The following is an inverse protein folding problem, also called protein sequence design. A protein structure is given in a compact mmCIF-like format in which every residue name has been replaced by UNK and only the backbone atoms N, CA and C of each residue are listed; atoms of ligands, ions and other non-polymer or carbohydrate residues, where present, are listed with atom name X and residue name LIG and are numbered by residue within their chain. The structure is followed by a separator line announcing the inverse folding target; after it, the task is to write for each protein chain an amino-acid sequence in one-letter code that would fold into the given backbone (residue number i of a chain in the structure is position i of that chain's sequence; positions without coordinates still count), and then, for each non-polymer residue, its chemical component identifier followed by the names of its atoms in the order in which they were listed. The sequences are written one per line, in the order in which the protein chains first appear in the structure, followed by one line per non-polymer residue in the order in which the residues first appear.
data_IF_376991720772
#
_entry.id   IF_376991720772
#
_cell.length_a   1.000
_cell.length_b   1.000
_cell.length_c   1.000
_cell.angle_alpha   90.00
_cell.angle_beta   90.00
_cell.angle_gamma   90.00
#
_symmetry.space_group_name_H-M   'P 1'
#
loop_
_entity.id
_entity.type
_entity.pdbx_description
1 polymer ?
#
# COMPACT_ATOMS: atom_id res chain seq x y z
N UNK A 1 -19.65 -15.79 9.74
CA UNK A 1 -20.03 -14.40 10.79
C UNK A 1 -20.37 -13.69 9.88
N UNK A 2 -21.99 -12.92 9.98
CA UNK A 2 -21.98 -11.37 9.07
C UNK A 2 -22.01 -10.83 10.25
N UNK A 3 -20.30 -9.83 9.98
CA UNK A 3 -19.50 -8.60 10.74
C UNK A 3 -20.34 -7.53 10.37
N UNK A 4 -21.23 -7.02 10.70
CA UNK A 4 -22.09 -5.34 10.33
C UNK A 4 -20.81 -4.44 10.46
N UNK A 5 -19.95 -4.29 11.39
CA UNK A 5 -19.01 -3.03 11.54
C UNK A 5 -17.84 -3.02 10.67
N UNK A 6 -16.80 -1.89 10.06
CA UNK A 6 -15.75 -2.25 10.01
C UNK A 6 -14.89 -2.57 11.01
N UNK A 7 -14.96 -2.28 12.27
CA UNK A 7 -14.22 -2.77 13.45
C UNK A 7 -13.97 -4.01 13.43
N UNK A 8 -15.02 -5.53 13.50
CA UNK A 8 -15.64 -6.68 13.24
C UNK A 8 -14.32 -6.96 11.92
N UNK A 9 -14.47 -6.63 10.63
CA UNK A 9 -13.94 -6.77 9.35
C UNK A 9 -12.78 -6.63 10.09
N UNK A 10 -12.04 -5.75 10.75
CA UNK A 10 -10.72 -5.64 11.04
C UNK A 10 -9.85 -6.47 11.94
N UNK A 11 -10.81 -6.79 12.72
CA UNK A 11 -10.90 -7.72 13.55
C UNK A 11 -10.33 -9.29 12.56
N UNK A 12 -10.80 -9.96 12.05
CA UNK A 12 -9.97 -10.57 11.27
C UNK A 12 -8.32 -10.39 10.89
N UNK A 13 -8.14 -9.51 10.79
CA UNK A 13 -6.23 -8.90 10.80
C UNK A 13 -5.79 -9.56 12.14
N UNK A 14 -4.78 -10.32 11.84
CA UNK A 14 -3.93 -10.84 12.94
C UNK A 14 -2.78 -9.42 13.17
N UNK A 15 -2.90 -9.62 14.48
CA UNK A 15 -2.07 -8.48 14.88
C UNK A 15 -0.89 -8.53 14.23
N UNK A 16 0.27 -7.88 13.97
CA UNK A 16 1.63 -8.01 13.65
C UNK A 16 2.12 -7.26 15.23
N UNK A 17 3.08 -7.71 15.85
CA UNK A 17 3.52 -7.19 17.32
C UNK A 17 4.31 -5.94 16.93
N UNK A 18 4.88 -6.12 16.11
CA UNK A 18 6.26 -5.04 15.61
C UNK A 18 5.58 -3.85 14.87
N UNK A 19 4.69 -3.93 14.57
CA UNK A 19 3.55 -2.44 13.56
C UNK A 19 3.11 -2.13 14.91
N UNK A 20 2.27 -3.29 15.77
CA UNK A 20 1.89 -2.52 17.10
C UNK A 20 2.43 -1.50 18.02
N UNK A 21 3.89 -1.83 17.98
CA UNK A 21 4.76 -0.84 18.74
C UNK A 21 4.93 0.06 18.03
N UNK A 22 4.84 0.03 16.28
CA UNK A 22 4.86 1.46 15.25
C UNK A 22 3.62 2.74 15.56
N UNK A 23 2.52 1.95 15.73
CA UNK A 23 1.53 2.69 15.40
C UNK A 23 0.11 3.00 16.72
N UNK A 24 0.32 1.62 17.42
CA UNK A 24 -1.14 2.00 19.13
C UNK A 24 -0.55 2.97 19.46
N UNK A 25 -1.92 3.93 19.42
CA UNK A 25 -1.69 4.90 20.21
C UNK A 25 -0.98 6.69 19.74
N UNK A 26 -0.36 6.16 18.79
CA UNK A 26 0.44 7.31 18.03
C UNK A 26 -0.52 8.37 16.81
N UNK A 27 0.55 9.34 17.11
CA UNK A 27 -0.36 9.94 15.52
C UNK A 27 0.43 9.59 14.18
N UNK A 28 -0.06 9.15 12.76
CA UNK A 28 0.04 8.36 11.89
C UNK A 28 0.08 9.04 10.49
N UNK A 29 1.14 8.71 9.69
CA UNK A 29 0.88 9.54 8.44
C UNK A 29 0.92 8.18 7.33
N UNK A 30 -0.60 8.24 6.91
CA UNK A 30 -0.46 7.13 5.78
C UNK A 30 -0.43 8.08 4.08
N UNK A 31 1.05 8.41 3.48
CA UNK A 31 1.11 9.07 2.28
C UNK A 31 1.45 8.54 1.05
N UNK A 32 0.58 8.35 0.21
CA UNK A 32 0.71 7.95 -1.06
C UNK A 32 1.31 8.85 -1.94
N UNK A 33 1.35 7.77 -3.31
CA UNK A 33 2.60 8.43 -4.35
C UNK A 33 1.59 9.22 -5.39
N UNK A 34 0.47 9.42 -5.00
CA UNK A 34 -0.05 10.70 -6.12
C UNK A 34 0.58 11.78 -6.45
N UNK A 35 0.60 12.33 -7.72
CA UNK A 35 0.82 13.62 -7.48
C UNK A 35 0.47 14.55 -7.78
N UNK A 36 -1.05 14.22 -7.20
CA UNK A 36 -2.40 15.29 -6.82
C UNK A 36 -1.54 15.71 -5.46
N UNK A 37 -0.63 15.19 -4.78
CA UNK A 37 -0.07 16.27 -3.40
C UNK A 37 0.89 17.04 -4.12
N UNK A 38 1.54 17.29 -5.29
CA UNK A 38 2.66 18.18 -5.69
C UNK A 38 1.54 19.87 -5.36
N UNK A 39 2.47 20.42 -4.72
CA UNK A 39 1.82 21.57 -4.48
C UNK A 39 1.39 22.00 -3.19
N UNK A 40 0.73 20.92 -2.37
CA UNK A 40 0.09 20.59 -1.05
C UNK A 40 1.16 21.43 -0.07
N UNK A 41 2.24 21.54 0.00
CA UNK A 41 3.51 21.58 1.27
C UNK A 41 3.35 20.99 2.66
N UNK A 42 2.73 19.75 2.03
CA UNK A 42 2.52 18.79 3.49
C UNK A 42 3.85 18.27 3.97
N UNK A 43 5.03 18.43 3.84
CA UNK A 43 6.06 18.16 3.88
C UNK A 43 6.77 18.06 5.46
N UNK A 44 6.56 18.75 5.89
CA UNK A 44 6.75 19.48 7.48
C UNK A 44 5.55 18.89 7.94
N UNK A 45 4.50 18.79 7.58
CA UNK A 45 3.33 18.60 8.74
C UNK A 45 3.09 16.50 8.94
N UNK A 46 3.80 16.03 7.61
CA UNK A 46 3.76 15.15 7.35
C UNK A 46 4.82 14.56 8.28
N UNK A 47 6.18 15.15 8.19
CA UNK A 47 7.17 14.62 9.05
C UNK A 47 7.09 15.01 10.78
N UNK A 48 6.41 15.27 11.01
CA UNK A 48 5.72 15.81 12.42
C UNK A 48 5.14 14.71 13.65
N UNK A 49 4.64 13.65 12.42
CA UNK A 49 4.02 12.31 12.64
C UNK A 49 4.50 11.74 13.36
N UNK A 50 4.09 11.35 14.73
CA UNK A 50 4.77 9.84 15.49
C UNK A 50 5.37 8.67 14.51
N UNK A 51 4.74 8.66 13.66
CA UNK A 51 5.30 7.70 12.75
C UNK A 51 4.77 7.93 11.23
N UNK A 52 5.73 7.70 10.26
CA UNK A 52 5.23 7.93 8.80
C UNK A 52 5.31 6.94 7.88
N UNK A 53 4.21 6.34 7.25
CA UNK A 53 3.85 5.45 6.48
C UNK A 53 3.75 5.68 5.25
N UNK A 54 4.46 4.89 3.96
CA UNK A 54 4.65 5.25 2.53
C UNK A 54 4.13 3.68 2.14
N UNK A 55 3.03 3.77 0.53
CA UNK A 55 2.78 2.74 -0.14
C UNK A 55 4.09 2.30 -1.11
N UNK A 56 3.97 1.42 -1.30
CA UNK A 56 5.74 0.96 -2.41
C UNK A 56 6.50 1.87 -2.29
N UNK A 57 7.43 1.71 -3.64
CA UNK A 57 8.82 1.95 -3.22
C UNK A 57 8.92 4.03 -3.66
N UNK A 58 7.66 4.68 -3.38
CA UNK A 58 7.68 5.94 -2.76
C UNK A 58 8.08 6.14 -2.12
N UNK A 59 9.63 6.76 -2.34
CA UNK A 59 10.26 7.18 -1.53
C UNK A 59 10.52 8.90 -1.83
N UNK A 60 10.52 9.97 -0.69
CA UNK A 60 10.91 11.05 -1.15
C UNK A 60 12.46 11.52 -0.35
N UNK A 61 13.41 12.11 -0.85
CA UNK A 61 14.28 13.07 -0.27
C UNK A 61 15.95 11.85 -1.16
N UNK A 62 17.05 13.01 -0.66
CA UNK A 62 18.43 13.24 -1.45
C UNK A 62 18.80 11.50 -1.74
N UNK A 63 18.67 10.78 -1.37
CA UNK A 63 19.18 9.32 -1.63
C UNK A 63 17.81 8.37 -1.72
N UNK A 64 16.68 8.88 -2.38
CA UNK A 64 15.54 8.14 -3.26
C UNK A 64 14.58 9.32 -3.20
N UNK A 65 14.56 9.80 -4.63
CA UNK A 65 13.96 10.40 -4.94
C UNK A 65 13.50 12.00 -4.75
N UNK A 66 13.88 12.71 -5.92
CA UNK A 66 13.53 14.48 -5.58
C UNK A 66 13.45 15.23 -4.60
N UNK A 67 14.71 15.73 -4.42
CA UNK A 67 14.45 17.04 -3.11
C UNK A 67 13.53 18.33 -3.41
N UNK A 68 12.85 18.08 -4.59
CA UNK A 68 11.78 19.24 -4.73
C UNK A 68 10.24 18.94 -4.25
N UNK A 69 10.44 17.61 -4.14
CA UNK A 69 8.85 16.82 -3.75
C UNK A 69 8.93 16.94 -2.25
N UNK A 70 10.20 17.22 -1.65
CA UNK A 70 10.02 17.39 -0.04
C UNK A 70 8.98 17.91 0.57
N UNK A 71 8.83 18.83 -0.04
CA UNK A 71 7.81 20.35 0.66
C UNK A 71 6.55 19.86 0.63
N UNK A 72 6.27 18.76 0.07
CA UNK A 72 4.88 18.59 -0.47
C UNK A 72 4.50 16.96 0.30
N UNK A 73 5.81 15.96 0.26
CA UNK A 73 5.66 14.89 0.57
C UNK A 73 6.56 14.14 1.43
N UNK A 74 7.33 15.20 2.52
CA UNK A 74 7.83 15.17 3.58
C UNK A 74 9.65 14.41 3.12
N UNK A 75 10.62 13.85 4.32
CA UNK A 75 11.41 13.38 4.03
C UNK A 75 12.01 11.71 4.82
N UNK A 76 10.50 11.34 5.60
CA UNK A 76 10.94 10.65 6.52
C UNK A 76 9.93 9.43 6.04
N UNK A 77 10.53 8.08 6.46
CA UNK A 77 9.64 6.90 6.06
C UNK A 77 10.17 6.41 7.41
N UNK A 78 9.25 5.53 8.19
CA UNK A 78 9.14 5.09 9.33
C UNK A 78 8.56 3.26 8.68
N UNK A 79 7.37 3.19 8.19
CA UNK A 79 6.90 1.86 8.11
C UNK A 79 6.68 2.33 6.15
N UNK A 80 7.10 1.10 5.45
CA UNK A 80 6.83 1.16 3.78
C UNK A 80 5.92 -0.46 3.75
N UNK A 81 4.44 -0.03 3.25
CA UNK A 81 3.66 -1.08 2.52
C UNK A 81 4.34 -1.09 1.23
N UNK A 82 4.64 -2.31 1.22
CA UNK A 82 4.93 -2.81 -0.19
C UNK A 82 4.01 -4.05 -0.69
N UNK A 83 3.89 -4.20 -1.95
CA UNK A 83 3.74 -5.08 -2.76
C UNK A 83 4.84 -6.05 -3.32
N UNK A 84 4.60 -7.36 -3.87
CA UNK A 84 5.37 -8.45 -4.27
C UNK A 84 5.95 -8.03 -5.44
N UNK A 85 5.90 -7.25 -6.10
CA UNK A 85 6.47 -7.42 -7.31
C UNK A 85 8.16 -7.19 -7.73
N UNK A 86 8.26 -7.93 -6.71
CA UNK A 86 9.76 -7.91 -6.29
C UNK A 86 10.82 -8.57 -6.91
N UNK A 87 10.66 -9.62 -7.91
CA UNK A 87 11.36 -10.13 -8.78
C UNK A 87 12.27 -8.66 -9.87
N UNK A 88 11.49 -8.10 -10.06
CA UNK A 88 12.02 -7.04 -11.51
C UNK A 88 13.05 -5.73 -10.15
N UNK A 89 12.53 -5.89 -9.26
CA UNK A 89 13.02 -4.85 -8.05
C UNK A 89 13.93 -5.03 -7.34
N UNK A 90 14.09 -6.58 -6.80
CA UNK A 90 15.33 -7.10 -6.44
C UNK A 90 17.12 -7.15 -7.33
N UNK A 91 16.93 -7.29 -8.64
CA UNK A 91 18.04 -6.36 -9.38
C UNK A 91 18.46 -5.34 -8.80
N UNK A 92 17.44 -4.66 -9.16
CA UNK A 92 17.50 -3.28 -8.43
C UNK A 92 17.99 -3.05 -7.27
N UNK A 93 17.66 -4.09 -5.96
CA UNK A 93 18.40 -3.82 -4.89
C UNK A 93 19.80 -3.98 -4.82
N UNK A 94 20.54 -5.04 -5.39
CA UNK A 94 21.66 -5.23 -5.29
C UNK A 94 22.47 -4.40 -5.83
N UNK A 95 22.02 -3.73 -7.24
CA UNK A 95 22.84 -2.30 -8.15
C UNK A 95 22.31 -1.13 -7.25
N UNK A 96 21.37 -0.99 -6.43
CA UNK A 96 20.51 -0.15 -5.50
C UNK A 96 21.92 0.18 -4.04
N UNK A 97 22.33 -1.59 -3.60
CA UNK A 97 23.47 -1.23 -2.86
C UNK A 97 24.57 -1.23 -2.94
N UNK A 98 24.92 -1.10 -4.33
CA UNK A 98 26.08 -0.50 -5.09
C UNK A 98 26.10 0.98 -5.11
N UNK A 99 24.74 1.73 -5.60
CA UNK A 99 24.81 2.51 -5.35
C UNK A 99 23.83 3.93 -3.93
N UNK A 100 25.24 4.35 -3.46
CA UNK A 100 25.08 3.98 -1.93
C UNK A 100 23.73 5.20 -1.82
N UNK A 101 23.73 5.93 -2.93
CA UNK A 101 22.05 6.68 -3.24
C UNK A 101 21.03 6.03 -2.41
N UNK A 102 20.57 5.29 -3.61
CA UNK A 102 19.50 4.91 -2.85
C UNK A 102 18.53 3.74 -1.71
N UNK A 103 20.02 3.56 -1.19
CA UNK A 103 20.35 2.46 0.16
C UNK A 103 19.72 3.41 0.47
N UNK A 104 20.68 4.31 1.25
CA UNK A 104 20.30 5.25 2.25
C UNK A 104 19.27 5.55 2.40
N UNK A 105 18.01 5.43 1.22
CA UNK A 105 16.62 5.44 2.16
C UNK A 105 16.52 4.31 2.95
N UNK A 106 16.87 3.05 2.86
CA UNK A 106 16.18 2.13 3.30
C UNK A 106 16.38 2.04 4.71
N UNK A 107 18.18 2.58 4.87
CA UNK A 107 18.79 2.40 6.36
C UNK A 107 17.67 3.12 7.92
N UNK A 108 16.56 4.05 7.36
CA UNK A 108 15.46 4.54 8.39
C UNK A 108 14.26 4.13 8.45
N UNK A 109 14.18 3.26 7.31
CA UNK A 109 13.13 2.40 7.56
C UNK A 109 12.89 1.70 8.39
N UNK A 110 12.27 1.37 9.55
CA UNK A 110 12.25 0.88 10.72
C UNK A 110 11.76 -0.61 10.66
N UNK A 111 10.47 -0.47 9.71
CA UNK A 111 9.57 -1.91 9.14
C UNK A 111 8.97 -1.87 7.69
N UNK A 112 9.14 -2.94 7.08
CA UNK A 112 8.41 -2.97 5.91
C UNK A 112 7.21 -4.04 6.07
N UNK A 113 6.23 -3.71 5.53
CA UNK A 113 5.14 -4.96 5.89
C UNK A 113 4.71 -5.10 4.21
N UNK A 114 4.46 -6.35 3.82
CA UNK A 114 3.95 -6.73 1.86
C UNK A 114 2.98 -7.22 2.33
N UNK A 115 2.49 -6.26 1.34
CA UNK A 115 0.70 -6.23 0.84
C UNK A 115 0.04 -7.13 0.38
N UNK A 116 1.16 -8.32 -0.40
CA UNK A 116 0.30 -8.88 -1.48
C UNK A 116 1.10 -10.29 -0.32
N UNK A 117 -0.03 -11.33 -1.04
CA UNK A 117 0.55 -12.66 -0.43
C UNK A 117 1.88 -13.42 -0.88
N UNK A 118 2.66 -13.16 0.24
CA UNK A 118 3.83 -14.43 0.24
C UNK A 118 3.40 -15.98 0.63
N UNK A 119 3.23 -16.56 -0.71
CA UNK A 119 3.60 -17.88 -0.50
C UNK A 119 4.25 -18.64 0.61
N UNK A 120 4.50 -18.36 2.00
CA UNK A 120 5.11 -19.05 2.68
C UNK A 120 4.61 -21.21 2.61
N UNK A 121 5.53 -21.51 2.59
CA UNK A 121 5.34 -23.04 1.79
C UNK A 121 4.32 -23.62 3.01
N UNK A 122 4.57 -23.50 4.35
CA UNK A 122 3.54 -23.75 5.38
C UNK A 122 1.97 -23.39 4.87
N UNK A 123 1.56 -22.18 4.74
CA UNK A 123 0.68 -21.77 3.95
C UNK A 123 0.17 -22.55 2.59
N UNK A 124 1.06 -22.70 2.33
CA UNK A 124 0.09 -23.46 0.89
C UNK A 124 -0.04 -24.72 1.05
N UNK A 125 1.12 -25.31 1.72
CA UNK A 125 -0.08 -26.65 2.73
C UNK A 125 -1.16 -26.70 3.14
N UNK A 126 -1.68 -25.56 3.91
CA UNK A 126 -2.78 -25.72 4.96
C UNK A 126 -4.17 -24.92 3.80
N UNK A 127 -3.80 -24.68 2.23
CA UNK A 127 -4.78 -24.14 1.70
C UNK A 127 -4.38 -24.06 0.22
N UNK A 128 -3.98 -25.99 0.18
CA UNK A 128 -3.55 -26.29 -1.18
C UNK A 128 -5.12 -25.51 -1.88
N UNK A 129 -6.10 -26.00 -2.31
CA UNK A 129 -7.37 -25.78 -2.94
C UNK A 129 -7.04 -24.13 -3.19
N UNK A 130 -7.27 -23.29 -2.38
CA UNK A 130 -7.28 -22.21 -3.11
C UNK A 130 -5.94 -21.77 -4.22
N UNK A 131 -4.75 -22.59 -3.55
CA UNK A 131 -3.41 -21.78 -4.14
C UNK A 131 -3.75 -22.79 -5.47
N UNK A 132 -4.26 -23.74 -5.84
CA UNK A 132 -4.46 -24.61 -7.44
C UNK A 132 -5.74 -23.94 -8.38
N UNK A 133 -6.67 -22.98 -7.40
CA UNK A 133 -6.84 -22.39 -8.61
C UNK A 133 -6.86 -20.30 -8.69
N UNK A 134 -5.74 -20.53 -8.35
CA UNK A 134 -4.96 -19.31 -8.68
C UNK A 134 -3.03 -19.23 -9.43
N UNK A 135 -3.33 -18.35 -10.26
CA UNK A 135 -2.19 -18.64 -11.56
C UNK A 135 -0.93 -18.92 -11.11
N UNK A 136 -0.08 -20.09 -10.97
CA UNK A 136 1.33 -19.96 -10.59
C UNK A 136 1.93 -18.86 -10.29
N UNK A 137 2.01 -17.38 -11.25
CA UNK A 137 2.38 -16.53 -10.98
C UNK A 137 2.28 -15.25 -10.60
N UNK A 138 1.79 -15.56 -9.96
CA UNK A 138 1.19 -14.60 -8.37
C UNK A 138 1.81 -14.67 -7.33
N UNK A 139 2.94 -15.95 -7.06
CA UNK A 139 3.44 -15.61 -5.89
C UNK A 139 4.66 -15.77 -5.73
N UNK A 140 5.57 -15.52 -5.28
CA UNK A 140 6.63 -15.56 -4.77
C UNK A 140 7.52 -16.11 -3.35
N UNK A 141 8.34 -17.06 -3.42
CA UNK A 141 8.82 -18.00 -2.67
C UNK A 141 9.28 -17.00 -1.31
N UNK A 142 8.91 -17.54 -0.33
CA UNK A 142 9.46 -16.23 1.17
C UNK A 142 10.96 -16.68 1.05
N UNK A 143 11.58 -17.87 0.92
CA UNK A 143 12.58 -18.51 0.75
C UNK A 143 13.89 -17.51 -0.09
N UNK A 144 13.24 -17.64 -1.45
CA UNK A 144 13.70 -16.63 -2.08
C UNK A 144 14.20 -15.33 -2.18
N UNK A 145 13.01 -14.87 -1.03
CA UNK A 145 13.59 -13.55 -0.90
C UNK A 145 14.32 -13.21 0.68
N UNK A 146 13.75 -14.06 1.93
CA UNK A 146 14.86 -13.84 2.98
C UNK A 146 16.23 -13.72 3.13
N UNK A 147 16.98 -14.40 2.06
CA UNK A 147 18.41 -13.88 1.87
C UNK A 147 18.51 -12.57 1.22
N UNK A 148 17.61 -11.68 0.09
CA UNK A 148 17.59 -10.73 0.01
C UNK A 148 17.06 -9.56 1.02
N UNK A 149 16.23 -9.88 1.83
CA UNK A 149 15.26 -9.42 3.19
C UNK A 149 16.85 -9.08 4.33
N UNK A 150 17.63 -10.14 4.26
CA UNK A 150 19.14 -9.92 5.10
C UNK A 150 19.97 -8.92 4.48
N UNK A 151 19.80 -8.64 3.34
CA UNK A 151 20.87 -7.79 2.82
C UNK A 151 20.65 -6.02 2.95
N UNK A 152 18.94 -5.92 3.22
CA UNK A 152 18.93 -4.60 3.45
C UNK A 152 18.77 -4.41 5.07
N UNK A 153 18.95 -5.46 6.16
CA UNK A 153 18.99 -5.48 7.43
C UNK A 153 17.75 -4.63 8.13
N UNK A 154 16.72 -4.75 7.45
CA UNK A 154 15.42 -4.09 7.92
C UNK A 154 14.06 -5.32 8.62
N UNK A 155 13.22 -5.22 9.45
CA UNK A 155 12.70 -5.80 10.22
C UNK A 155 11.36 -5.74 9.17
N UNK A 156 10.73 -7.15 8.92
CA UNK A 156 9.58 -7.31 7.66
C UNK A 156 8.56 -8.20 8.33
N UNK A 157 7.33 -7.81 7.97
CA UNK A 157 6.04 -8.28 8.20
C UNK A 157 5.24 -8.50 6.88
N UNK A 158 4.55 -9.70 6.91
CA UNK A 158 3.89 -10.30 5.87
C UNK A 158 2.58 -10.05 5.87
N UNK A 159 1.77 -9.67 5.05
CA UNK A 159 -0.07 -10.16 4.93
C UNK A 159 -0.31 -11.48 5.06
N UNK A 160 -1.01 -11.50 6.18
CA UNK A 160 -1.76 -12.72 6.72
C UNK A 160 -3.07 -13.10 5.58
N UNK A 161 -2.58 -14.25 4.81
CA UNK A 161 -3.37 -14.86 3.79
C UNK A 161 -4.88 -14.80 3.80
N UNK A 162 -5.42 -14.64 5.44
CA UNK A 162 -6.71 -14.34 5.59
C UNK A 162 -7.13 -12.88 5.06
N UNK A 163 -6.02 -12.03 5.72
CA UNK A 163 -6.71 -10.43 4.77
C UNK A 163 -6.44 -10.72 3.01
N UNK A 164 -5.95 -11.19 2.66
CA UNK A 164 -5.99 -11.27 1.24
C UNK A 164 -7.20 -11.53 0.71
N UNK A 165 -8.03 -13.00 1.71
CA UNK A 165 -9.05 -13.58 1.19
C UNK A 165 -10.41 -12.34 1.79
N UNK A 166 -10.27 -11.74 2.62
CA UNK A 166 -11.00 -10.74 2.93
C UNK A 166 -10.84 -9.58 2.41
N UNK A 167 -9.58 -9.23 1.80
CA UNK A 167 -9.76 -7.88 0.15
C UNK A 167 -9.82 -8.28 -0.65
N UNK A 168 -10.29 -10.14 -0.84
CA UNK A 168 -10.89 -10.35 -2.53
C UNK A 168 -12.43 -8.99 -2.36
N UNK A 169 -12.56 -8.51 -3.48
CA UNK A 169 -13.80 -7.74 -4.00
C UNK A 169 -14.84 -8.49 -3.72
N UNK A 170 -15.42 -9.55 -3.57
CA UNK A 170 -16.26 -10.69 -3.35
C UNK A 170 -16.49 -10.51 -1.67
N UNK A 171 -15.68 -10.07 -0.63
CA UNK A 171 -15.84 -10.00 0.35
C UNK A 171 -16.52 -8.86 0.66
N UNK A 172 -15.34 -7.77 0.19
CA UNK A 172 -16.09 -6.31 0.67
C UNK A 172 -17.32 -6.37 -0.16
N UNK A 173 -17.32 -6.64 -1.38
CA UNK A 173 -19.10 -6.60 -1.97
C UNK A 173 -19.96 -7.51 -0.77
N UNK A 174 -19.98 -8.59 -0.15
CA UNK A 174 -20.53 -9.19 0.46
C UNK A 174 -21.10 -8.51 1.63
N UNK A 175 -19.92 -7.73 2.62
CA UNK A 175 -19.95 -7.09 3.54
C UNK A 175 -20.95 -5.60 3.31
N UNK A 176 -20.41 -4.64 1.87
CA UNK A 176 -21.60 -4.05 2.06
C UNK A 176 -22.85 -4.11 1.03
N UNK A 177 -22.99 -5.43 1.54
CA UNK A 177 -24.40 -6.10 0.63
C UNK A 177 -25.10 -6.03 -0.89
N UNK A 178 -23.82 -5.20 -1.43
CA UNK A 178 -23.38 -5.60 -2.68
C UNK A 178 -23.89 -6.83 -3.97
N UNK A 179 -24.09 -6.98 -4.85
CA UNK A 179 -24.08 -7.94 -5.69
C UNK A 179 -22.89 -8.66 -5.92
N UNK A 180 -22.87 -9.93 -5.97
CA UNK A 180 -21.54 -10.72 -6.56
C UNK A 180 -21.85 -10.38 -7.98
N UNK A 181 -20.25 -10.37 -8.26
CA UNK A 181 -19.42 -10.35 -9.46
C UNK A 181 -19.02 -11.48 -9.87
N UNK A 182 -18.61 -11.75 -11.45
CA UNK A 182 -17.41 -12.23 -11.12
C UNK A 182 -16.01 -11.88 -11.48
N UNK A 183 -15.74 -10.71 -11.08
CA UNK A 183 -14.83 -10.27 -10.91
C UNK A 183 -13.82 -10.02 -9.62
N UNK A 184 -12.34 -10.66 -10.14
CA UNK A 184 -11.76 -11.19 -9.01
C UNK A 184 -10.78 -9.59 -8.62
N UNK A 185 -11.16 -8.93 -8.54
CA UNK A 185 -10.32 -7.95 -8.56
C UNK A 185 -9.81 -7.79 -6.86
N UNK A 186 -8.88 -7.39 -6.61
CA UNK A 186 -8.12 -7.50 -5.13
C UNK A 186 -7.69 -5.36 -4.77
N UNK A 187 -8.25 -4.87 -4.03
CA UNK A 187 -7.77 -3.90 -3.35
C UNK A 187 -6.28 -3.43 -3.41
N UNK A 188 -6.10 -2.06 -3.82
CA UNK A 188 -4.80 -1.44 -3.50
C UNK A 188 -3.92 -1.85 -2.69
N UNK A 189 -2.85 -1.59 -2.41
CA UNK A 189 -2.03 -1.83 -1.32
C UNK A 189 -2.04 -0.56 -0.37
N UNK A 190 -2.25 0.66 -0.87
CA UNK A 190 -2.98 1.74 -0.13
C UNK A 190 -4.14 1.28 0.46
N UNK A 191 -5.14 0.77 0.18
CA UNK A 191 -6.32 0.66 0.76
C UNK A 191 -6.32 -0.75 2.40
N UNK A 192 -4.89 -1.40 1.69
CA UNK A 192 -4.74 -2.82 2.70
C UNK A 192 -3.80 -1.68 3.70
N UNK A 193 -2.97 -0.73 3.25
CA UNK A 193 -2.01 -0.33 4.39
C UNK A 193 -3.24 0.44 5.28
N UNK A 194 -4.14 1.10 5.07
CA UNK A 194 -5.30 2.21 5.61
C UNK A 194 -6.19 0.53 6.35
N UNK A 195 -6.57 -0.36 6.55
CA UNK A 195 -6.91 -1.25 7.18
C UNK A 195 -6.08 -1.89 8.12
N UNK A 196 -5.03 -2.04 8.09
CA UNK A 196 -3.72 -2.87 8.72
C UNK A 196 -3.73 -1.67 9.54
N UNK A 197 -3.22 -0.43 9.50
CA UNK A 197 -3.20 0.86 10.74
C UNK A 197 -4.34 0.56 11.40
N UNK A 198 -5.15 0.47 10.68
CA UNK A 198 -6.85 0.66 11.82
C UNK A 198 -6.79 -0.30 12.60
N UNK A 199 -6.48 -1.49 12.17
CA UNK A 199 -6.59 -2.05 13.33
C UNK A 199 -5.78 -2.09 14.47
N UNK A 200 -4.40 -1.70 13.96
CA UNK A 200 -3.03 -1.36 15.21
C UNK A 200 -3.76 -0.09 15.86
N UNK A 201 -5.00 0.35 15.65
CA UNK A 201 -5.67 1.59 16.60
C UNK A 201 -4.70 2.84 16.57
N UNK A 202 -4.14 3.46 16.27
CA UNK A 202 -3.76 4.78 16.08
C UNK A 202 -4.57 5.84 16.78
N UNK A 203 -3.93 6.61 17.24
CA UNK A 203 -4.05 7.86 18.42
C UNK A 203 -5.13 9.02 16.92
N UNK A 204 -4.44 9.02 16.05
CA UNK A 204 -4.90 9.63 14.86
C UNK A 204 -4.66 9.14 13.32
N UNK A 205 -4.99 9.35 12.21
CA UNK A 205 -4.35 8.50 10.91
C UNK A 205 -4.77 9.97 9.91
N UNK A 206 -3.92 10.41 9.28
CA UNK A 206 -3.85 11.51 8.84
C UNK A 206 -3.55 11.17 7.13
N UNK A 207 -4.19 10.77 6.22
CA UNK A 207 -4.20 10.00 4.80
C UNK A 207 -3.75 11.05 3.77
N UNK A 208 -2.97 11.11 3.06
CA UNK A 208 -2.39 12.38 1.94
C UNK A 208 -1.61 11.61 0.67
N UNK A 209 -1.50 11.95 -0.18
CA UNK A 209 -0.80 11.04 -1.64
C UNK A 209 -1.65 9.78 -2.10
N UNK A 210 -3.73 10.15 -1.62
CA UNK A 210 -3.86 8.98 -2.52
C UNK A 210 -5.10 9.32 -3.63
N UNK A 211 -4.56 8.96 -4.33
CA UNK A 211 -5.80 9.18 -5.61
C UNK A 211 -6.88 8.14 -6.00
N UNK A 212 -6.82 6.79 -5.42
CA UNK A 212 -7.33 5.40 -5.48
C UNK A 212 -7.09 5.01 -7.06
N UNK A 213 -6.31 5.20 -7.44
CA UNK A 213 -6.00 5.13 -9.13
C UNK A 213 -7.27 6.05 -10.08
N UNK A 214 -6.99 7.58 -9.81
CA UNK A 214 -7.89 8.83 -9.96
C UNK A 214 -9.10 8.41 -9.89
N UNK A 215 -9.37 8.37 -8.82
CA UNK A 215 -10.53 8.03 -7.87
C UNK A 215 -11.28 7.77 -8.72
N UNK A 216 -10.96 6.10 -8.78
CA UNK A 216 -11.97 4.76 -10.05
C UNK A 216 -11.84 5.24 -11.25
N UNK A 217 -11.40 6.54 -12.46
CA UNK A 217 -11.80 6.45 -13.20
C UNK A 217 -10.02 6.25 -13.96
N UNK A 218 -9.25 5.12 -13.77
CA UNK A 218 -8.36 4.59 -13.96
C UNK A 218 -7.73 5.01 -15.55
N UNK A 219 -6.25 5.06 -15.68
CA UNK A 219 -5.43 6.02 -16.93
C UNK A 219 -5.62 7.50 -17.28
N UNK A 220 -6.82 8.19 -16.59
CA UNK A 220 -6.74 9.66 -17.36
C UNK A 220 -5.70 10.64 -16.36
N UNK A 221 -5.54 10.59 -15.35
CA UNK A 221 -4.47 11.14 -14.63
C UNK A 221 -2.69 10.88 -14.77
N UNK A 222 -2.11 11.43 -15.15
CA UNK A 222 -0.11 11.15 -15.00
C UNK A 222 -0.38 10.84 -13.61
N UNK A 223 0.81 9.41 -13.48
CA UNK A 223 0.92 8.67 -12.87
C UNK A 223 2.34 9.27 -12.34
N UNK A 224 3.09 8.94 -10.77
CA UNK A 224 4.06 9.34 -10.64
C UNK A 224 4.72 8.46 -11.06
N UNK A 225 4.35 7.24 -11.22
CA UNK A 225 5.14 5.42 -11.92
C UNK A 225 5.20 6.12 -13.52
N UNK A 226 4.91 6.68 -13.54
CA UNK A 226 4.29 7.00 -15.35
C UNK A 226 5.74 8.32 -16.03
N UNK A 227 5.14 9.29 -15.33
CA UNK A 227 5.80 10.53 -15.89
C UNK A 227 6.99 10.88 -15.27
N UNK A 228 7.45 10.46 -14.31
CA UNK A 228 8.67 10.51 -13.99
C UNK A 228 9.69 9.37 -15.05
N UNK A 229 10.14 9.75 -16.04
CA UNK A 229 10.68 9.04 -17.43
C UNK A 229 11.42 9.13 -16.96
N UNK A 230 12.54 8.97 -15.64
CA UNK A 230 13.96 8.62 -15.37
C UNK A 230 13.87 7.53 -14.55
N UNK A 231 12.70 6.66 -14.21
CA UNK A 231 12.73 5.46 -13.67
C UNK A 231 12.18 4.10 -14.11
N UNK A 232 11.41 4.41 -15.72
CA UNK A 232 11.53 3.09 -16.54
C UNK A 232 12.76 2.31 -16.98
N UNK A 233 13.93 3.74 -17.58
CA UNK A 233 15.12 3.08 -18.02
C UNK A 233 15.80 2.51 -16.84
N UNK A 234 15.53 2.80 -15.34
CA UNK A 234 16.03 1.92 -14.28
C UNK A 234 15.94 1.17 -14.31
N UNK A 235 14.68 0.71 -13.99
CA UNK A 235 13.64 -0.44 -13.41
C UNK A 235 13.68 -1.49 -14.85
N UNK A 236 14.20 -1.68 -15.87
CA UNK A 236 14.05 -2.28 -17.03
C UNK A 236 12.48 -2.73 -17.94
N UNK A 237 11.69 -1.89 -17.01
CA UNK A 237 10.55 -2.17 -17.89
C UNK A 237 10.12 -1.20 -18.92
N UNK A 238 10.05 -2.22 -20.16
CA UNK A 238 10.13 -1.52 -21.22
C UNK A 238 8.45 -0.28 -21.21
N UNK A 239 8.50 0.57 -22.49
CA UNK A 239 7.67 1.27 -22.59
C UNK A 239 6.77 0.34 -23.30
N UNK A 240 5.93 -0.05 -22.34
CA UNK A 240 4.84 -1.20 -22.91
C UNK A 240 3.28 -0.06 -23.04
N UNK A 241 2.81 0.25 -23.84
CA UNK A 241 1.95 0.96 -23.75
C UNK A 241 1.24 0.16 -22.34
N UNK A 242 0.14 1.64 -21.99
CA UNK A 242 0.05 1.01 -20.46
C UNK A 242 -1.52 0.27 -21.06
N UNK A 243 -1.96 -0.90 -20.65
CA UNK A 243 -2.62 -1.52 -21.07
C UNK A 243 -4.09 -0.74 -19.65
N UNK A 244 -5.19 -0.23 -20.32
CA UNK A 244 -5.98 0.18 -19.61
C UNK A 244 -6.75 -0.78 -18.79
N UNK A 245 -6.88 -1.87 -19.21
CA UNK A 245 -7.37 -3.18 -18.42
C UNK A 245 -6.95 -3.45 -17.03
N UNK A 246 -5.36 -2.98 -17.37
CA UNK A 246 -4.77 -3.64 -15.95
C UNK A 246 -5.10 -2.40 -14.93
N UNK A 247 -5.42 -1.25 -15.18
CA UNK A 247 -6.03 -0.19 -14.01
C UNK A 247 -7.73 -0.60 -13.84
N UNK A 248 -8.04 -1.45 -14.62
CA UNK A 248 -9.75 -1.86 -14.24
C UNK A 248 -9.20 -3.40 -13.35
N UNK A 249 -8.05 -3.57 -12.59
CA UNK A 249 -8.03 -4.36 -11.51
C UNK A 249 -7.99 -3.98 -10.18
N UNK A 250 -7.84 -2.50 -9.85
CA UNK A 250 -8.05 -2.10 -8.92
C UNK A 250 -9.00 -1.04 -8.62
N UNK A 251 -9.18 -0.24 -9.71
CA UNK A 251 -10.15 0.95 -9.62
C UNK A 251 -11.82 0.58 -9.69
N UNK A 252 -12.11 -0.35 -8.80
CA UNK A 252 -13.47 -1.11 -8.28
C UNK A 252 -14.39 0.56 -7.69
N UNK A 253 -15.32 1.02 -8.10
CA UNK A 253 -16.33 1.89 -7.21
C UNK A 253 -16.59 1.40 -5.49
N UNK A 254 -16.46 -0.17 -5.89
CA UNK A 254 -16.43 -0.56 -4.19
C UNK A 254 -15.63 -0.51 -3.25
N UNK A 255 -14.04 -0.32 -4.03
CA UNK A 255 -13.03 -0.32 -3.01
C UNK A 255 -13.00 1.49 -2.34
N UNK A 256 -13.67 2.28 -3.17
CA UNK A 256 -13.94 3.55 -2.73
C UNK A 256 -15.20 3.89 -1.65
N UNK A 257 -16.21 3.16 -2.02
CA UNK A 257 -17.45 2.72 -1.58
C UNK A 257 -17.04 2.34 0.33
N UNK A 258 -16.34 1.15 0.31
CA UNK A 258 -15.61 0.54 1.10
C UNK A 258 -14.51 1.51 2.00
N UNK A 259 -13.87 2.50 1.78
CA UNK A 259 -12.67 3.40 2.14
C UNK A 259 -14.16 4.59 2.36
N UNK A 260 -15.03 4.81 2.22
CA UNK A 260 -15.98 5.79 2.65
C UNK A 260 -16.65 4.89 3.86
N UNK A 261 -16.92 4.28 3.69
CA UNK A 261 -17.39 3.67 5.31
C UNK A 261 -16.55 3.32 6.41
N UNK A 262 -15.29 3.12 5.85
CA UNK A 262 -14.34 3.06 6.70
C UNK A 262 -14.23 4.67 7.55
N UNK A 263 -14.28 5.82 6.50
CA UNK A 263 -14.25 7.27 7.15
C UNK A 263 -15.34 7.38 7.82
N UNK A 264 -16.51 7.10 7.52
CA UNK A 264 -17.62 7.33 8.00
C UNK A 264 -18.16 6.97 9.59
N UNK A 265 -17.55 5.49 9.68
CA UNK A 265 -17.28 5.36 10.88
C UNK A 265 -16.18 5.33 11.84
N UNK A 266 -15.05 5.89 11.60
CA UNK A 266 -13.90 6.12 12.37
C UNK A 266 -13.87 7.94 12.65
N UNK A 267 -13.54 8.07 13.17
CA UNK A 267 -13.64 9.60 13.96
C UNK A 267 -12.00 10.01 13.90
N UNK A 268 -11.23 9.84 14.11
CA UNK A 268 -9.47 9.79 13.96
C UNK A 268 -8.71 9.48 12.83
N UNK A 269 -10.13 10.01 11.76
CA UNK A 269 -9.01 10.08 10.16
C UNK A 269 -9.22 11.19 9.68
N UNK A 270 -8.01 11.49 9.57
CA UNK A 270 -8.14 13.16 8.39
C UNK A 270 -7.69 12.67 7.50
N UNK A 271 -8.30 13.44 6.26
CA UNK A 271 -7.96 13.49 4.80
C UNK A 271 -7.47 14.85 4.25
N UNK A 272 -6.48 14.76 3.30
CA UNK A 272 -6.26 16.01 2.82
C UNK A 272 -7.30 16.48 2.14
N UNK A 273 -6.94 18.18 1.75
CA UNK A 273 -8.09 18.31 1.51
C UNK A 273 -8.77 18.07 0.16
N UNK A 274 -7.93 17.25 -1.14
CA UNK A 274 -8.06 17.14 -2.13
C UNK A 274 -9.57 15.64 -1.60
N UNK A 275 -8.59 14.55 -0.99
CA UNK A 275 -9.51 13.47 -0.82
C UNK A 275 -10.53 13.92 0.34
N UNK A 276 -10.82 14.94 0.89
CA UNK A 276 -12.08 15.51 1.60
C UNK A 276 -12.97 15.69 0.34
N UNK A 277 -12.96 16.56 0.02
CA UNK A 277 -13.47 17.25 -1.47
C UNK A 277 -14.00 15.97 -1.92
N UNK A 278 -12.97 15.09 -2.22
CA UNK A 278 -13.90 14.13 -2.94
C UNK A 278 -14.80 13.51 -2.22
N UNK A 279 -15.02 12.67 -1.54
CA UNK A 279 -15.45 11.94 -0.40
C UNK A 279 -16.69 13.03 -0.13
N UNK A 280 -16.51 13.43 0.75
CA UNK A 280 -18.18 15.05 0.72
C UNK A 280 -18.84 14.80 -0.30
N UNK A 281 -18.31 14.78 -1.78
CA UNK A 281 -19.08 14.59 -3.07
C UNK A 281 -19.11 13.14 -3.46
N UNK A 282 -18.56 12.53 -3.06
CA UNK A 282 -18.69 10.91 -3.40
C UNK A 282 -20.00 10.42 -3.24
N UNK A 283 -21.04 9.78 -3.97
CA UNK A 283 -21.93 9.31 -3.78
C UNK A 283 -22.01 7.51 -4.75
#
# INVERSE_FOLDING_TARGET
MQSNTIKDFLNCIEEDPKLTELIKGKRVCLCGPSITNIGSNYGEYIDGFDTVCRVNWHITGKNGWDTDLNCDFGKRTDVMFSGFFLKYEYDNIKIMKQDDSLFNCFNKIKYVYFTDPVTLKKYVEDNKDYFQAVSKNMFSDINEFEENLKLLDINYGIINVWLQRVNNLNYMKQFLNLPKENNQASTSSGNHAIQVILRHQPKELFITGMNFANFGKGGLLKDMYVDNGHSRNSMGVSKQKIDTKVWNIHTNRYTLLFFKKIFNEYDNIELDKLLKNFFDNFK
#
